data_IF_151278176607
#
_entry.id   IF_151278176607
#
_cell.length_a   1.000
_cell.length_b   1.000
_cell.length_c   1.000
_cell.angle_alpha   90.00
_cell.angle_beta   90.00
_cell.angle_gamma   90.00
#
_symmetry.space_group_name_H-M   'P 1'
#
loop_
_entity.id
_entity.type
_entity.pdbx_description
1 polymer ?
#
# COMPACT_ATOMS: atom_id res chain seq x y z
N UNK A 1 34.74 -25.24 -14.22
CA UNK A 1 34.21 -25.00 -13.22
C UNK A 1 33.40 -24.03 -12.94
N UNK A 2 32.08 -24.34 -13.10
CA UNK A 2 30.54 -24.20 -12.56
C UNK A 2 30.34 -24.17 -11.35
N UNK A 3 30.23 -23.11 -10.91
CA UNK A 3 30.09 -22.76 -9.47
C UNK A 3 28.46 -22.71 -9.14
N UNK A 4 27.74 -23.94 -8.85
CA UNK A 4 26.33 -24.57 -8.85
C UNK A 4 25.91 -22.83 -7.75
N UNK A 5 25.29 -22.36 -8.08
CA UNK A 5 24.09 -21.50 -7.68
C UNK A 5 23.11 -21.67 -6.44
N UNK A 6 22.60 -22.76 -6.83
CA UNK A 6 21.89 -23.41 -6.20
C UNK A 6 22.51 -24.59 -4.56
N UNK A 7 23.84 -24.36 -4.35
CA UNK A 7 24.17 -24.90 -3.03
C UNK A 7 24.29 -24.29 -1.31
N UNK A 8 23.76 -23.09 -2.20
CA UNK A 8 23.55 -22.10 -0.71
C UNK A 8 22.28 -22.21 -0.22
N UNK A 9 20.73 -22.56 -0.49
CA UNK A 9 19.94 -22.66 0.15
C UNK A 9 20.29 -24.04 1.06
N UNK A 10 20.78 -23.39 2.13
CA UNK A 10 20.98 -23.85 3.49
C UNK A 10 19.46 -24.49 4.07
N UNK A 11 18.52 -25.73 3.25
CA UNK A 11 17.45 -26.31 3.63
C UNK A 11 17.33 -26.66 5.02
N UNK A 12 16.72 -25.55 5.53
CA UNK A 12 16.49 -26.32 7.53
C UNK A 12 15.15 -27.05 7.02
N UNK A 13 15.63 -28.34 6.95
CA UNK A 13 14.44 -29.52 6.69
C UNK A 13 13.31 -29.41 7.45
N UNK A 14 13.01 -28.61 8.72
CA UNK A 14 11.58 -28.36 9.19
C UNK A 14 11.03 -26.72 9.27
N UNK A 15 11.53 -26.51 8.12
CA UNK A 15 10.98 -25.41 7.48
C UNK A 15 9.58 -25.87 6.40
N UNK A 16 8.67 -26.52 7.19
CA UNK A 16 7.66 -26.79 6.73
C UNK A 16 6.91 -25.60 5.42
N UNK A 17 6.76 -25.79 4.12
CA UNK A 17 6.29 -24.61 3.34
C UNK A 17 4.68 -23.91 3.97
N UNK A 18 4.97 -22.37 3.93
CA UNK A 18 3.92 -22.58 4.55
C UNK A 18 2.36 -22.42 3.38
N UNK A 19 1.43 -23.09 3.94
CA UNK A 19 0.31 -23.32 3.34
C UNK A 19 -0.17 -21.94 2.51
N UNK A 20 -0.65 -21.93 0.74
CA UNK A 20 -0.99 -20.85 0.37
C UNK A 20 -2.21 -19.66 1.29
N UNK A 21 -3.08 -20.98 2.04
CA UNK A 21 -4.28 -20.22 2.69
C UNK A 21 -3.65 -19.59 4.18
N UNK A 22 -2.34 -20.00 4.94
CA UNK A 22 -1.70 -19.46 5.59
C UNK A 22 -0.94 -18.18 4.92
N UNK A 23 -0.37 -17.64 4.18
CA UNK A 23 0.05 -17.11 3.72
C UNK A 23 -0.74 -15.66 3.09
N UNK A 24 -2.14 -15.98 2.67
CA UNK A 24 -3.19 -15.01 2.47
C UNK A 24 -3.60 -14.92 3.74
N UNK A 25 -4.20 -15.85 5.14
CA UNK A 25 -4.49 -15.01 5.92
C UNK A 25 -3.34 -14.17 6.76
N UNK A 26 -2.05 -14.32 6.49
CA UNK A 26 -1.22 -13.52 7.02
C UNK A 26 -1.30 -12.08 6.53
N UNK A 27 -1.00 -12.10 4.90
CA UNK A 27 -1.50 -11.04 4.30
C UNK A 27 -2.58 -10.18 5.02
N UNK A 28 -3.27 -10.50 4.57
CA UNK A 28 -5.21 -9.78 5.00
C UNK A 28 -5.02 -9.33 6.35
N UNK A 29 -4.63 -10.19 7.28
CA UNK A 29 -4.52 -9.76 8.69
C UNK A 29 -3.57 -8.46 8.86
N UNK A 30 -2.63 -8.26 8.17
CA UNK A 30 -1.24 -7.47 8.36
C UNK A 30 -2.04 -5.94 7.36
N UNK A 31 -2.98 -5.89 6.40
CA UNK A 31 -3.71 -5.10 5.58
C UNK A 31 -4.53 -4.25 6.50
N UNK A 32 -5.08 -5.30 6.94
CA UNK A 32 -6.35 -4.97 7.98
C UNK A 32 -5.68 -4.07 8.97
N UNK A 33 -4.62 -5.02 9.56
CA UNK A 33 -3.88 -3.48 10.74
C UNK A 33 -3.40 -2.24 10.02
N UNK A 34 -2.72 -2.11 9.15
CA UNK A 34 -2.14 -0.83 7.74
C UNK A 34 -3.77 -0.26 7.86
N UNK A 35 -4.74 -0.56 7.28
CA UNK A 35 -5.76 0.22 7.27
C UNK A 35 -6.49 1.17 8.57
N UNK A 36 -6.33 0.12 9.45
CA UNK A 36 -6.92 0.29 10.90
C UNK A 36 -6.09 1.09 12.23
N UNK A 37 -4.87 1.12 11.60
CA UNK A 37 -3.93 2.11 12.56
C UNK A 37 -2.86 2.85 11.81
N UNK A 38 -2.12 3.64 12.01
CA UNK A 38 -0.94 4.37 11.95
C UNK A 38 0.14 3.55 11.79
N UNK A 39 0.50 2.52 12.18
CA UNK A 39 1.22 1.08 12.25
C UNK A 39 2.07 1.01 10.52
N UNK A 40 3.41 1.43 10.75
CA UNK A 40 4.55 1.21 9.83
C UNK A 40 4.14 -0.96 9.53
N UNK A 41 4.45 -1.10 8.19
CA UNK A 41 4.32 -2.34 7.97
C UNK A 41 5.79 -2.92 8.56
N UNK A 42 6.56 -2.87 9.33
CA UNK A 42 7.56 -3.43 9.54
C UNK A 42 6.70 -4.27 11.59
N UNK A 43 5.76 -2.80 12.09
CA UNK A 43 5.22 -3.20 13.00
C UNK A 43 4.22 -4.24 13.06
N UNK A 44 3.41 -4.01 12.11
CA UNK A 44 1.52 -4.73 11.64
C UNK A 44 2.47 -6.19 11.43
N UNK A 45 3.69 -5.96 10.72
CA UNK A 45 4.25 -7.80 10.58
C UNK A 45 4.83 -8.46 11.55
N UNK A 46 5.15 -7.84 12.40
CA UNK A 46 6.08 -8.40 13.96
C UNK A 46 4.85 -8.37 14.52
N UNK A 47 4.12 -7.78 14.80
CA UNK A 47 2.33 -7.94 15.75
C UNK A 47 2.17 -9.78 15.40
N UNK A 48 1.76 -9.77 13.62
CA UNK A 48 0.90 -10.32 13.31
C UNK A 48 1.89 -12.15 13.16
N UNK A 49 3.13 -11.98 13.31
CA UNK A 49 4.23 -13.18 13.16
C UNK A 49 4.03 -14.07 14.77
N UNK A 50 3.71 -13.67 15.81
CA UNK A 50 3.98 -14.86 16.72
C UNK A 50 2.03 -15.55 16.23
N UNK A 51 1.48 -15.30 16.08
CA UNK A 51 -0.27 -15.58 15.81
C UNK A 51 -0.29 -16.36 14.44
N UNK A 52 0.72 -16.14 13.39
CA UNK A 52 0.81 -17.08 12.35
C UNK A 52 1.75 -18.27 12.59
N UNK A 53 3.02 -18.19 13.76
CA UNK A 53 4.00 -18.92 13.89
C UNK A 53 5.23 -19.10 12.76
N UNK A 54 5.25 -17.85 12.38
CA UNK A 54 6.11 -17.61 11.33
C UNK A 54 7.04 -16.21 11.60
N UNK A 55 8.17 -16.00 11.16
CA UNK A 55 9.31 -14.89 11.37
C UNK A 55 8.79 -13.64 10.31
N UNK A 56 8.76 -12.50 11.24
CA UNK A 56 8.39 -11.43 10.34
C UNK A 56 8.87 -11.20 8.97
N UNK A 57 9.94 -11.39 8.46
CA UNK A 57 10.56 -11.26 7.75
C UNK A 57 9.94 -12.46 6.43
N UNK A 58 9.55 -13.54 6.55
CA UNK A 58 8.73 -14.14 5.82
C UNK A 58 7.49 -13.74 5.54
N UNK A 59 6.99 -13.04 6.91
CA UNK A 59 5.67 -12.40 5.87
C UNK A 59 5.48 -11.33 5.78
N UNK A 60 6.48 -10.42 5.74
CA UNK A 60 7.04 -9.05 4.95
C UNK A 60 7.28 -9.46 3.80
N UNK A 61 7.70 -10.58 3.21
CA UNK A 61 7.88 -10.71 1.65
C UNK A 61 6.69 -11.47 1.15
N UNK A 62 5.71 -11.66 1.79
CA UNK A 62 4.59 -12.23 1.05
C UNK A 62 3.59 -11.23 1.34
N UNK A 63 3.79 -10.01 1.84
CA UNK A 63 2.96 -9.04 1.81
C UNK A 63 3.48 -8.09 0.63
N UNK A 64 4.71 -8.08 0.39
CA UNK A 64 5.71 -7.50 -0.70
C UNK A 64 5.13 -8.14 -1.86
N UNK A 65 5.05 -9.62 -2.18
CA UNK A 65 4.59 -10.33 -3.47
C UNK A 65 3.10 -9.78 -3.48
N UNK A 66 2.14 -9.78 -2.63
CA UNK A 66 0.87 -9.28 -2.62
C UNK A 66 0.58 -7.75 -2.91
N UNK A 67 1.90 -6.89 -3.02
CA UNK A 67 1.33 -5.98 -3.00
C UNK A 67 1.26 -4.87 -1.75
N UNK A 68 0.81 -5.08 -0.81
CA UNK A 68 0.65 -4.68 0.43
C UNK A 68 1.74 -3.87 0.87
N UNK A 69 2.05 -2.87 0.06
CA UNK A 69 2.56 -1.92 0.84
C UNK A 69 2.81 -0.74 -0.47
N UNK A 70 1.99 -0.60 -1.49
CA UNK A 70 2.51 0.48 -2.31
C UNK A 70 1.43 1.66 -2.30
N UNK A 71 0.37 1.37 -1.33
CA UNK A 71 -0.56 2.81 -1.61
C UNK A 71 -1.30 2.81 -0.56
N UNK A 72 -1.43 2.24 0.03
CA UNK A 72 -2.34 2.68 1.31
C UNK A 72 -2.36 3.34 2.54
N UNK A 73 -1.11 4.13 2.94
CA UNK A 73 -1.11 4.35 3.99
C UNK A 73 -1.63 6.66 3.76
N UNK A 74 -1.66 6.42 2.59
CA UNK A 74 -1.87 7.74 2.30
C UNK A 74 -3.62 8.13 1.87
N UNK A 75 -4.23 7.19 1.74
CA UNK A 75 -5.61 7.43 1.37
C UNK A 75 -6.34 8.43 2.01
N UNK A 76 -6.38 8.68 3.01
CA UNK A 76 -7.67 9.81 3.28
C UNK A 76 -7.15 11.86 2.91
N UNK A 77 -6.02 11.09 3.28
CA UNK A 77 -5.28 12.93 3.20
C UNK A 77 -4.73 13.33 1.75
N UNK A 78 -4.59 11.83 0.97
CA UNK A 78 -4.35 12.38 -0.44
C UNK A 78 -5.45 12.56 -1.21
N UNK A 79 -7.09 11.74 -0.99
CA UNK A 79 -8.25 11.72 -1.33
C UNK A 79 -8.76 13.22 -1.10
N UNK A 80 -8.45 13.72 0.16
CA UNK A 80 -8.85 14.89 0.40
C UNK A 80 -8.25 16.04 -0.31
N UNK A 81 -6.75 16.07 -0.41
CA UNK A 81 -6.11 17.45 -1.49
C UNK A 81 -6.64 16.90 -2.73
N UNK A 82 -7.07 15.60 -3.71
CA UNK A 82 -7.29 15.63 -4.85
C UNK A 82 -8.89 16.45 -5.36
N UNK A 83 -9.11 16.03 -4.04
CA UNK A 83 -10.79 16.79 -3.90
C UNK A 83 -10.76 18.14 -4.17
N UNK A 84 -9.91 18.70 -3.19
CA UNK A 84 -9.15 20.36 -3.17
C UNK A 84 -9.18 20.72 -4.10
N UNK A 85 -7.99 19.88 -5.05
CA UNK A 85 -7.59 20.22 -6.01
C UNK A 85 -8.98 20.24 -7.30
N UNK A 86 -9.49 19.41 -7.45
CA UNK A 86 -10.68 19.48 -8.06
C UNK A 86 -12.11 20.41 -7.89
N UNK A 87 -11.73 20.90 -6.94
CA UNK A 87 -13.42 22.36 -6.84
C UNK A 87 -12.32 23.41 -6.82
N UNK A 88 -10.72 23.56 -6.66
CA UNK A 88 -9.99 24.77 -7.47
C UNK A 88 -10.01 24.68 -8.72
N UNK A 89 -10.02 23.70 -9.12
CA UNK A 89 -10.13 23.46 -10.99
C UNK A 89 -11.73 23.63 -11.44
N UNK A 90 -12.49 23.55 -10.79
CA UNK A 90 -13.74 24.02 -11.38
C UNK A 90 -13.90 25.30 -10.93
N UNK A 91 -14.07 25.59 -9.64
CA UNK A 91 -13.63 27.24 -10.04
C UNK A 91 -12.55 28.12 -10.75
N UNK A 92 -12.29 28.04 -10.92
CA UNK A 92 -11.33 29.20 -12.03
C UNK A 92 -11.69 28.55 -13.68
N UNK A 93 -12.59 27.34 -14.05
CA UNK A 93 -13.07 27.04 -14.76
C UNK A 93 -14.54 27.87 -14.89
N UNK A 94 -15.23 28.04 -13.85
CA UNK A 94 -16.55 29.10 -14.05
C UNK A 94 -16.13 30.53 -14.10
N UNK A 95 -14.92 30.80 -13.07
CA UNK A 95 -14.55 31.93 -13.40
C UNK A 95 -13.97 32.52 -14.39
N UNK A 96 -12.90 32.16 -15.22
CA UNK A 96 -12.67 31.77 -16.63
C UNK A 96 -13.83 31.89 -17.50
N UNK A 97 -14.83 30.88 -17.57
CA UNK A 97 -16.07 31.41 -18.44
C UNK A 97 -17.26 33.03 -17.85
N UNK A 98 -17.11 33.09 -16.62
CA UNK A 98 -17.56 34.28 -16.81
C UNK A 98 -17.16 35.71 -17.16
N UNK A 99 -15.46 35.71 -17.11
CA UNK A 99 -14.70 36.77 -18.01
C UNK A 99 -14.87 36.62 -19.35
N UNK A 100 -15.04 35.62 -19.99
CA UNK A 100 -15.28 35.58 -21.43
C UNK A 100 -16.61 35.90 -21.92
N UNK A 101 -17.83 35.78 -20.69
CA UNK A 101 -19.04 36.12 -20.90
C UNK A 101 -19.72 37.93 -20.44
N UNK A 102 -18.32 38.26 -19.98
CA UNK A 102 -18.41 40.06 -20.23
C UNK A 102 -18.57 41.18 -21.35
N UNK A 103 -19.86 41.30 -21.60
CA UNK A 103 -19.58 42.27 -23.37
C UNK A 103 -18.70 43.27 -22.82
N UNK A 104 -18.11 43.77 -23.88
CA UNK A 104 -17.34 44.85 -23.79
C UNK A 104 -18.11 45.96 -23.48
N UNK A 105 -17.18 47.17 -22.89
CA UNK A 105 -17.91 48.27 -22.68
C UNK A 105 -18.57 49.25 -23.31
N UNK A 106 -19.80 49.09 -23.13
CA UNK A 106 -20.55 50.16 -24.57
C UNK A 106 -19.87 51.34 -23.93
N UNK A 107 -19.45 52.16 -25.20
CA UNK A 107 -18.68 53.19 -25.02
C UNK A 107 -19.82 54.06 -25.81
#
# INVERSE_FOLDING_TARGET
MELDVTMFESANPERRPASPTLKKLAVEAVQKLLNSTSMSMWAATNMVAPHVGRHPNSIRRWCESAGVNRESALDPLRQEYERQIDVIRSLNQEMAAALNDRPPPRE
#
